data_IF_081834511489
#
_entry.id   IF_081834511489
#
_cell.length_a   1.000
_cell.length_b   1.000
_cell.length_c   1.000
_cell.angle_alpha   90.00
_cell.angle_beta   90.00
_cell.angle_gamma   90.00
#
_symmetry.space_group_name_H-M   'P 1'
#
loop_
_entity.id
_entity.type
_entity.pdbx_description
1 polymer ?
#
# COMPACT_ATOMS: atom_id res chain seq x y z
N UNK A 1 -16.66 -8.64 8.40
CA UNK A 1 -15.11 -9.15 9.23
C UNK A 1 -16.22 -9.59 10.57
N UNK A 2 -15.70 -10.57 11.30
CA UNK A 2 -16.15 -11.02 12.55
C UNK A 2 -15.66 -10.68 13.86
N UNK A 3 -14.25 -10.51 13.86
CA UNK A 3 -12.91 -10.04 14.50
C UNK A 3 -13.20 -8.77 15.40
N UNK A 4 -13.91 -8.92 16.14
CA UNK A 4 -13.57 -7.37 16.79
C UNK A 4 -12.34 -6.67 16.73
N UNK A 5 -12.75 -5.37 17.11
CA UNK A 5 -10.89 -4.32 16.27
C UNK A 5 -10.00 -4.61 17.47
N UNK A 6 -10.55 -4.66 18.95
CA UNK A 6 -9.80 -5.07 20.15
C UNK A 6 -8.65 -6.92 20.23
N UNK A 7 -9.47 -7.46 19.07
CA UNK A 7 -9.14 -8.50 19.41
C UNK A 7 -7.91 -9.22 18.07
N UNK A 8 -8.14 -7.97 17.16
CA UNK A 8 -7.19 -8.51 15.93
C UNK A 8 -5.84 -8.39 16.36
N UNK A 9 -5.21 -9.02 15.48
CA UNK A 9 -3.39 -9.28 15.55
C UNK A 9 -2.51 -7.89 16.18
N UNK A 10 -1.70 -7.85 16.86
CA UNK A 10 -1.45 -6.60 17.18
C UNK A 10 -0.24 -6.79 15.99
N UNK A 11 0.32 -5.35 16.04
CA UNK A 11 1.20 -5.08 15.08
C UNK A 11 2.86 -6.02 15.56
N UNK A 12 3.25 -6.16 16.45
CA UNK A 12 4.24 -7.31 16.71
C UNK A 12 3.75 -8.48 15.81
N UNK A 13 2.35 -9.49 15.93
CA UNK A 13 1.81 -10.66 15.46
C UNK A 13 2.24 -10.46 13.70
N UNK A 14 1.81 -9.07 13.55
CA UNK A 14 1.51 -8.84 11.86
C UNK A 14 3.46 -8.90 11.66
N UNK A 15 4.54 -8.01 12.10
CA UNK A 15 5.52 -8.22 11.82
C UNK A 15 6.23 -9.14 12.02
N UNK A 16 5.86 -10.54 13.26
CA UNK A 16 6.45 -11.98 12.87
C UNK A 16 6.02 -12.18 11.95
N UNK A 17 4.73 -12.11 11.60
CA UNK A 17 4.38 -13.08 10.41
C UNK A 17 5.05 -12.51 8.77
N UNK A 18 5.40 -11.54 8.95
CA UNK A 18 6.13 -11.08 7.63
C UNK A 18 7.89 -11.36 7.53
N UNK A 19 8.36 -11.52 8.77
CA UNK A 19 9.60 -11.75 9.09
C UNK A 19 9.59 -12.87 8.50
N UNK A 20 8.87 -13.71 8.25
CA UNK A 20 8.76 -15.10 7.64
C UNK A 20 8.46 -15.38 6.12
N UNK A 21 7.93 -14.48 5.70
CA UNK A 21 7.80 -14.42 4.26
C UNK A 21 8.26 -13.53 3.22
N UNK A 22 9.46 -12.94 3.87
CA UNK A 22 10.34 -12.43 2.91
C UNK A 22 10.67 -12.55 1.63
N UNK A 23 11.36 -13.94 1.09
CA UNK A 23 10.94 -15.50 0.09
C UNK A 23 10.23 -15.28 -0.75
N UNK A 24 8.40 -15.07 0.28
CA UNK A 24 7.31 -14.69 -0.89
C UNK A 24 7.19 -13.33 -1.93
N UNK A 25 7.72 -12.68 -0.63
CA UNK A 25 6.94 -11.00 -1.20
C UNK A 25 8.46 -10.73 -2.38
N UNK A 26 9.48 -11.19 -1.92
CA UNK A 26 10.75 -10.79 -3.03
C UNK A 26 10.27 -11.45 -4.41
N UNK A 27 9.09 -11.80 -4.58
CA UNK A 27 8.57 -12.21 -6.15
C UNK A 27 7.34 -11.77 -6.21
N UNK A 28 7.26 -11.10 -6.83
CA UNK A 28 6.01 -10.57 -7.46
C UNK A 28 4.66 -11.71 -7.73
N UNK A 29 5.20 -12.80 -8.35
CA UNK A 29 3.92 -13.56 -8.88
C UNK A 29 3.16 -14.42 -7.86
N UNK A 30 4.37 -14.50 -6.56
CA UNK A 30 3.58 -15.27 -5.27
C UNK A 30 3.34 -14.38 -4.42
N UNK A 31 4.31 -13.34 -3.96
CA UNK A 31 4.01 -12.56 -2.94
C UNK A 31 2.66 -11.50 -3.83
N UNK A 32 1.63 -11.55 -4.61
CA UNK A 32 0.26 -10.72 -4.80
C UNK A 32 -0.68 -11.80 -5.38
N UNK A 33 -0.17 -13.09 -5.19
CA UNK A 33 -1.47 -14.09 -6.01
C UNK A 33 -2.49 -14.12 -5.37
N UNK A 34 -3.02 -13.46 -3.99
CA UNK A 34 -3.97 -13.17 -3.61
C UNK A 34 -4.65 -12.19 -4.18
N UNK A 35 -4.37 -10.99 -4.27
CA UNK A 35 -4.69 -9.25 -4.77
C UNK A 35 -4.87 -9.18 -5.88
N UNK A 36 -6.44 -9.44 -6.57
CA UNK A 36 -6.88 -9.18 -8.08
C UNK A 36 -6.20 -8.32 -8.88
N UNK A 37 -5.68 -8.31 -9.41
CA UNK A 37 -4.88 -7.43 -10.89
C UNK A 37 -3.72 -6.65 -10.20
N UNK A 38 -3.01 -7.28 -9.59
CA UNK A 38 -1.98 -6.72 -8.81
C UNK A 38 -0.77 -6.27 -9.86
N UNK A 39 -0.55 -6.51 -10.78
CA UNK A 39 0.18 -6.17 -11.99
C UNK A 39 -0.21 -4.96 -12.65
N UNK A 40 -1.48 -5.24 -12.88
CA UNK A 40 -2.22 -4.07 -13.84
C UNK A 40 -2.36 -2.88 -12.39
N UNK A 41 -2.45 -3.27 -11.47
CA UNK A 41 -2.48 -1.76 -10.10
C UNK A 41 -1.40 -1.34 -9.87
N UNK A 42 -0.19 -2.07 -9.81
CA UNK A 42 0.83 -1.94 -10.13
C UNK A 42 1.52 -0.87 -11.18
N UNK A 43 1.19 -1.40 -12.14
CA UNK A 43 1.65 -0.60 -13.49
C UNK A 43 0.64 0.72 -13.83
N UNK A 44 -0.92 0.91 -13.07
CA UNK A 44 -1.48 2.22 -13.51
C UNK A 44 -0.97 3.50 -12.21
N UNK A 45 -0.82 2.62 -10.45
CA UNK A 45 0.19 3.99 -10.06
C UNK A 45 1.38 4.15 -10.22
N UNK A 46 2.42 3.35 -11.13
CA UNK A 46 3.99 3.56 -10.94
C UNK A 46 3.77 4.82 -12.43
N UNK A 47 2.63 4.27 -13.34
CA UNK A 47 2.62 5.37 -14.91
C UNK A 47 1.85 6.89 -14.08
N UNK A 48 0.67 6.65 -13.29
CA UNK A 48 -0.18 7.92 -12.77
C UNK A 48 0.94 8.66 -11.70
N UNK A 49 1.97 7.92 -11.32
CA UNK A 49 3.28 8.91 -10.21
C UNK A 49 3.68 9.76 -11.33
N UNK A 50 4.44 9.02 -12.46
CA UNK A 50 4.98 9.54 -13.39
C UNK A 50 4.47 10.81 -14.39
N UNK A 51 3.41 10.57 -14.80
CA UNK A 51 2.42 11.23 -15.42
C UNK A 51 2.56 12.65 -14.57
N UNK A 52 1.92 12.60 -13.34
CA UNK A 52 1.15 13.64 -12.61
C UNK A 52 2.75 14.40 -11.77
N UNK A 53 3.57 13.69 -12.00
CA UNK A 53 4.94 14.41 -11.15
C UNK A 53 5.92 14.03 -12.13
N UNK A 54 6.03 14.89 -12.67
CA UNK A 54 7.27 14.34 -13.97
C UNK A 54 8.79 14.64 -13.75
N UNK A 55 8.81 14.94 -12.64
CA UNK A 55 10.57 15.47 -12.15
C UNK A 55 10.47 14.72 -10.54
N UNK A 56 10.65 13.93 -10.50
CA UNK A 56 10.83 13.03 -9.08
C UNK A 56 12.42 12.31 -8.78
N UNK A 57 12.79 13.13 -7.47
CA UNK A 57 13.97 13.51 -6.63
C UNK A 57 13.74 12.14 -5.46
N UNK A 58 12.75 12.21 -4.84
CA UNK A 58 12.71 11.44 -3.70
C UNK A 58 11.25 10.89 -3.63
N UNK A 59 11.22 9.58 -3.20
CA UNK A 59 10.04 8.47 -3.12
C UNK A 59 10.06 7.85 -1.80
N UNK A 60 8.49 7.83 -1.14
CA UNK A 60 8.22 7.18 -0.28
C UNK A 60 7.74 6.26 -0.12
N UNK A 61 8.13 4.71 -0.26
CA UNK A 61 7.24 3.16 -0.04
C UNK A 61 6.70 3.30 1.59
N UNK A 62 5.72 3.56 1.58
CA UNK A 62 5.31 2.87 2.76
C UNK A 62 4.76 1.47 2.92
N UNK A 63 5.03 0.24 3.97
CA UNK A 63 5.11 -0.88 3.86
C UNK A 63 5.52 -1.22 2.42
N UNK A 64 6.56 -0.96 2.56
CA UNK A 64 7.70 -1.11 1.38
C UNK A 64 7.96 -2.89 0.59
N UNK A 65 7.55 -3.55 1.84
CA UNK A 65 7.79 -5.35 1.49
C UNK A 65 9.39 -5.56 1.27
N UNK A 66 9.26 -6.26 0.40
CA UNK A 66 10.57 -6.40 -0.63
C UNK A 66 10.91 -5.21 -1.56
N UNK A 67 10.30 -4.04 -1.50
CA UNK A 67 10.92 -3.26 -2.66
C UNK A 67 10.36 -3.13 -3.85
N UNK A 68 9.40 -4.33 -4.13
CA UNK A 68 8.74 -4.36 -5.87
C UNK A 68 8.43 -3.13 -6.31
N UNK A 69 7.26 -2.07 -5.39
CA UNK A 69 6.75 -1.39 -6.11
C UNK A 69 8.02 0.10 -6.45
N UNK A 70 8.87 0.27 -5.47
CA UNK A 70 9.96 1.14 -5.86
C UNK A 70 10.89 0.41 -7.08
N UNK A 71 11.04 -0.79 -6.68
CA UNK A 71 11.35 -1.47 -7.85
C UNK A 71 10.77 -0.76 -9.52
N UNK A 72 9.60 -1.45 -9.76
CA UNK A 72 8.76 -0.86 -10.59
C UNK A 72 9.08 0.71 -11.29
N UNK A 73 8.55 1.25 -10.28
CA UNK A 73 9.18 2.89 -10.66
C UNK A 73 10.18 3.31 -11.30
N UNK A 74 11.42 2.75 -10.22
CA UNK A 74 12.53 3.01 -10.24
C UNK A 74 12.73 2.80 -12.12
N UNK A 75 12.28 1.29 -12.48
CA UNK A 75 12.54 0.83 -13.91
C UNK A 75 11.44 1.46 -15.08
N UNK A 76 10.58 2.51 -14.35
CA UNK A 76 9.38 2.60 -15.45
C UNK A 76 10.40 4.32 -15.47
N UNK A 77 10.11 5.09 -14.46
CA UNK A 77 10.90 6.13 -14.77
C UNK A 77 12.22 6.51 -14.89
N UNK A 78 13.30 5.48 -15.36
CA UNK A 78 14.32 5.11 -16.41
C UNK A 78 15.73 6.28 -15.74
N UNK A 79 15.02 7.18 -14.84
CA UNK A 79 15.97 7.67 -13.66
C UNK A 79 16.51 7.49 -12.59
N UNK A 80 17.46 7.71 -11.94
CA UNK A 80 17.30 7.34 -10.60
C UNK A 80 17.01 8.48 -9.72
N UNK A 81 16.44 7.58 -8.48
CA UNK A 81 16.01 8.96 -7.65
C UNK A 81 16.24 8.67 -5.88
N UNK A 82 16.22 9.27 -4.34
CA UNK A 82 16.26 9.04 -3.75
C UNK A 82 15.06 7.84 -3.25
N UNK A 83 15.43 7.05 -1.60
CA UNK A 83 14.60 5.77 -1.62
C UNK A 83 14.37 6.51 -0.24
N UNK A 84 13.27 6.55 0.32
CA UNK A 84 12.78 6.33 1.80
C UNK A 84 12.08 5.29 2.24
N UNK A 85 12.37 4.07 2.72
CA UNK A 85 12.02 2.63 2.72
C UNK A 85 10.79 2.45 4.04
N UNK A 86 10.06 2.34 4.37
CA UNK A 86 9.86 1.89 5.52
C UNK A 86 8.86 0.42 5.71
N UNK A 87 8.70 0.01 6.28
CA UNK A 87 8.60 -1.30 7.04
C UNK A 87 8.22 -1.66 8.46
N UNK A 88 7.69 -2.83 9.13
CA UNK A 88 7.39 -3.34 10.28
C UNK A 88 8.30 -4.65 10.44
N UNK A 89 8.56 -5.05 8.85
CA UNK A 89 9.54 -6.33 9.29
C UNK A 89 10.93 -5.93 8.54
N UNK A 90 12.23 -5.84 9.60
CA UNK A 90 13.49 -5.80 9.40
C UNK A 90 14.04 -6.70 8.48
N UNK A 91 13.61 -7.49 8.43
CA UNK A 91 13.83 -8.85 7.07
C UNK A 91 13.60 -8.17 5.96
N UNK A 92 12.09 -7.73 5.46
CA UNK A 92 11.52 -6.67 4.59
C UNK A 92 12.58 -5.52 4.03
N UNK A 93 12.82 -5.19 4.90
CA UNK A 93 13.83 -3.92 4.87
C UNK A 93 15.53 -4.12 4.29
N UNK A 94 15.61 -5.12 4.78
CA UNK A 94 17.09 -5.01 4.22
C UNK A 94 16.62 -6.11 3.26
N UNK A 95 16.16 -6.84 2.16
CA UNK A 95 15.62 -7.56 1.64
C UNK A 95 15.45 -6.28 0.38
N UNK A 96 14.61 -5.31 0.81
CA UNK A 96 14.20 -4.07 0.15
C UNK A 96 15.43 -2.84 -0.76
N UNK A 97 16.28 -2.86 0.67
CA UNK A 97 17.55 -1.81 0.35
C UNK A 97 18.51 -2.51 -1.02
N UNK A 98 18.29 -4.43 -0.22
CA UNK A 98 19.40 -4.95 -0.92
C UNK A 98 19.17 -4.51 -3.06
N UNK A 99 17.85 -5.23 -3.09
CA UNK A 99 17.49 -5.14 -4.44
C UNK A 99 17.08 -3.56 -5.20
N UNK A 100 16.77 -2.52 -4.25
CA UNK A 100 17.14 -1.29 -4.65
C UNK A 100 17.91 -0.60 -4.92
N UNK A 101 19.44 -0.82 -4.58
CA UNK A 101 20.68 -0.37 -4.36
C UNK A 101 20.80 -1.07 -6.18
N UNK A 102 20.10 -1.75 -6.27
CA UNK A 102 20.89 -2.71 -8.12
C UNK A 102 20.41 -1.69 -9.06
N UNK A 103 19.12 -0.77 -8.54
CA UNK A 103 18.60 -0.15 -9.31
C UNK A 103 18.35 1.48 -9.49
N UNK A 104 18.75 2.07 -8.45
CA UNK A 104 19.32 3.64 -8.40
C UNK A 104 20.64 3.92 -7.61
N UNK A 105 21.67 4.95 -7.82
CA UNK A 105 22.20 5.23 -7.22
C UNK A 105 22.40 6.92 -6.44
N UNK A 106 21.10 7.06 -6.12
CA UNK A 106 20.30 7.56 -5.01
C UNK A 106 20.28 6.89 -3.75
N UNK A 107 20.26 7.77 -2.74
CA UNK A 107 20.48 7.41 -1.38
C UNK A 107 19.06 6.94 -1.26
N UNK A 108 19.63 5.80 0.02
CA UNK A 108 18.49 4.96 0.30
C UNK A 108 18.55 4.54 2.00
N UNK A 109 17.37 5.21 2.36
CA UNK A 109 17.30 5.41 3.59
C UNK A 109 16.06 4.38 4.53
N UNK A 110 15.97 3.34 5.59
CA UNK A 110 15.40 2.37 5.82
C UNK A 110 14.76 2.53 7.09
N UNK A 111 13.64 2.51 7.40
CA UNK A 111 12.76 3.34 8.65
C UNK A 111 12.40 1.99 8.86
N UNK A 112 12.78 1.14 10.28
CA UNK A 112 12.30 0.05 10.73
C UNK A 112 11.23 0.82 11.76
N UNK A 113 9.82 -0.29 11.48
CA UNK A 113 8.10 0.45 12.22
C UNK A 113 7.35 0.79 11.79
N UNK A 114 6.36 1.25 12.53
CA UNK A 114 4.83 1.50 11.95
C UNK A 114 5.23 3.53 11.48
N UNK A 115 4.53 3.13 10.43
CA UNK A 115 4.77 4.65 9.17
C UNK A 115 4.48 5.78 10.52
N UNK A 116 3.11 5.42 11.17
CA UNK A 116 2.36 6.15 12.05
C UNK A 116 3.40 7.21 13.08
N UNK A 117 4.41 6.75 13.89
CA UNK A 117 5.23 6.95 14.44
C UNK A 117 6.45 7.65 13.76
N UNK A 118 6.88 7.22 12.61
CA UNK A 118 8.06 7.18 12.16
C UNK A 118 8.70 8.93 11.81
N UNK A 119 9.56 9.47 12.43
CA UNK A 119 10.10 10.59 11.97
C UNK A 119 10.37 11.08 10.60
N UNK A 120 9.55 11.60 10.34
CA UNK A 120 10.44 11.61 8.42
C UNK A 120 9.70 14.06 7.92
N UNK A 121 10.24 13.95 7.20
CA UNK A 121 10.44 15.74 7.22
C UNK A 121 9.63 15.78 6.58
N UNK A 122 8.76 16.82 6.61
CA UNK A 122 7.29 17.58 5.63
C UNK A 122 8.37 18.36 4.39
N UNK A 123 7.30 17.76 3.85
CA UNK A 123 7.42 18.57 2.20
C UNK A 123 9.17 17.48 1.55
N UNK A 124 9.44 16.55 1.70
CA UNK A 124 10.40 16.27 0.97
C UNK A 124 10.17 15.11 0.42
N UNK A 125 9.20 14.60 0.14
CA UNK A 125 8.44 13.58 -0.84
C UNK A 125 7.96 14.19 -2.56
N UNK A 126 8.27 13.99 -3.49
CA UNK A 126 8.01 14.11 -4.73
C UNK A 126 6.50 12.76 -4.89
N UNK A 127 6.61 11.79 -4.86
CA UNK A 127 6.31 11.01 -4.84
C UNK A 127 5.61 9.90 -3.46
N UNK A 128 4.70 9.73 -2.78
CA UNK A 128 4.41 8.38 -1.93
C UNK A 128 3.90 7.77 -2.38
N UNK A 129 3.92 6.23 -2.30
CA UNK A 129 3.20 4.83 -2.48
C UNK A 129 3.48 4.28 -1.25
N UNK A 130 1.91 3.58 -1.48
CA UNK A 130 1.22 2.65 -0.25
C UNK A 130 0.84 1.26 -1.28
N UNK A 131 1.18 0.23 -1.13
CA UNK A 131 0.78 -0.95 -1.57
C UNK A 131 0.54 -2.12 -0.43
N UNK A 132 -0.77 -2.56 -0.42
CA UNK A 132 -1.24 -3.35 0.38
C UNK A 132 -0.76 -3.39 2.16
N UNK A 133 -1.10 -2.01 2.36
CA UNK A 133 -0.73 -1.64 3.58
C UNK A 133 -1.52 -1.01 4.41
N UNK A 134 -2.59 -0.05 4.02
CA UNK A 134 -3.44 0.87 4.81
C UNK A 134 -4.27 0.02 5.41
N UNK A 135 -5.36 -1.04 5.12
CA UNK A 135 -5.90 -1.68 5.85
C UNK A 135 -5.41 -2.61 6.91
N UNK A 136 -4.27 -2.73 7.58
CA UNK A 136 -3.62 -2.04 8.70
C UNK A 136 -4.58 -1.33 9.82
N UNK A 137 -4.23 -0.30 9.60
CA UNK A 137 -4.88 0.74 10.18
C UNK A 137 -6.58 0.48 10.37
N UNK A 138 -6.99 0.87 11.54
CA UNK A 138 -7.93 0.73 12.57
C UNK A 138 -9.08 1.60 12.69
N UNK A 139 -8.60 1.78 13.55
CA UNK A 139 -9.60 3.29 14.54
C UNK A 139 -9.66 4.29 13.16
N UNK A 140 -10.75 5.05 13.23
CA UNK A 140 -11.09 6.23 12.25
C UNK A 140 -10.01 7.41 12.31
N UNK A 141 -9.28 7.77 13.52
CA UNK A 141 -8.19 8.21 14.08
C UNK A 141 -6.99 7.98 13.35
N UNK A 142 -6.68 6.49 13.11
CA UNK A 142 -5.45 5.95 12.31
C UNK A 142 -5.40 6.81 11.15
N UNK A 143 -6.61 6.61 10.60
CA UNK A 143 -6.86 6.52 8.91
C UNK A 143 -6.50 8.15 8.95
N UNK A 144 -7.11 9.29 9.69
CA UNK A 144 -7.38 10.36 9.37
C UNK A 144 -5.61 11.20 9.59
N UNK A 145 -4.98 10.45 10.85
CA UNK A 145 -3.58 10.75 10.95
C UNK A 145 -2.87 10.78 9.78
N UNK A 146 -3.07 9.46 9.66
CA UNK A 146 -1.96 8.69 8.53
C UNK A 146 -2.37 9.45 6.81
N UNK A 147 -2.90 9.66 6.50
CA UNK A 147 -3.98 10.80 5.56
C UNK A 147 -3.00 12.19 5.39
N UNK A 148 -3.35 12.56 6.87
CA UNK A 148 -2.98 13.94 6.95
C UNK A 148 -1.41 14.21 6.98
N UNK A 149 -0.65 13.13 7.46
CA UNK A 149 0.69 13.09 7.68
C UNK A 149 1.06 12.58 6.44
N UNK A 150 0.48 11.64 5.54
CA UNK A 150 1.55 11.75 3.65
C UNK A 150 1.01 12.90 2.80
N UNK A 151 0.13 13.95 3.32
CA UNK A 151 -0.23 15.29 2.71
C UNK A 151 0.69 15.95 2.61
N UNK A 152 1.29 16.42 4.56
CA UNK A 152 2.10 17.05 5.09
C UNK A 152 3.70 16.58 4.54
N UNK A 153 3.67 15.23 4.31
CA UNK A 153 5.11 14.88 3.84
C UNK A 153 5.47 15.53 2.32
N UNK A 154 4.24 15.21 1.66
CA UNK A 154 4.47 15.68 0.15
C UNK A 154 4.89 16.99 -0.31
N UNK A 155 5.60 17.27 -0.84
CA UNK A 155 6.16 18.36 -1.54
C UNK A 155 5.03 19.20 -2.21
N UNK A 156 4.37 20.79 -2.63
CA UNK A 156 3.54 21.03 -3.67
C UNK A 156 3.95 20.48 -4.82
N UNK A 157 2.48 20.32 -5.49
CA UNK A 157 2.71 19.56 -6.48
C UNK A 157 3.31 17.87 -6.62
N UNK A 158 3.30 17.47 -5.38
CA UNK A 158 3.69 16.04 -5.34
C UNK A 158 2.53 15.24 -5.56
N UNK A 159 2.43 13.82 -5.53
CA UNK A 159 1.33 12.94 -5.70
C UNK A 159 1.61 11.36 -5.01
N UNK A 160 -0.03 11.04 -3.74
CA UNK A 160 0.39 9.77 -3.63
C UNK A 160 -0.65 8.87 -4.32
N UNK A 161 -0.27 7.60 -3.98
CA UNK A 161 -0.58 6.20 -4.90
C UNK A 161 -0.63 5.12 -4.17
N UNK A 162 -1.63 4.56 -4.21
CA UNK A 162 -2.55 3.51 -3.36
C UNK A 162 -2.77 2.74 -4.00
N UNK A 163 -2.38 1.05 -3.51
CA UNK A 163 -3.24 -0.29 -4.25
C UNK A 163 -3.47 -0.76 -2.81
N UNK A 164 -4.93 -0.93 -2.22
CA UNK A 164 -5.46 -1.95 -1.35
C UNK A 164 -6.61 -2.78 -1.39
N UNK A 165 -6.63 -3.28 -0.22
CA UNK A 165 -7.57 -4.09 -0.04
C UNK A 165 -8.78 -3.28 0.48
N UNK A 166 -10.19 -2.99 -0.07
CA UNK A 166 -10.39 -1.99 0.58
C UNK A 166 -12.26 -3.10 0.71
N UNK A 167 -13.27 -2.14 1.23
CA UNK A 167 -14.44 -2.77 1.44
C UNK A 167 -15.39 -1.73 0.77
N UNK A 168 -16.85 -2.15 0.98
CA UNK A 168 -18.08 -1.65 0.48
C UNK A 168 -18.95 -1.17 1.56
N UNK A 169 -19.88 0.18 1.18
CA UNK A 169 -20.76 0.51 2.14
C UNK A 169 -21.82 -0.12 2.34
N UNK A 170 -22.63 -0.34 1.48
CA UNK A 170 -23.78 -1.36 0.96
C UNK A 170 -23.42 -2.69 1.60
N UNK A 171 -24.05 -3.23 2.44
CA UNK A 171 -23.55 -4.59 2.91
C UNK A 171 -24.02 -5.65 1.63
N UNK A 172 -24.99 -5.74 1.05
CA UNK A 172 -25.11 -6.24 0.04
C UNK A 172 -24.30 -6.44 -1.29
N UNK A 173 -23.93 -5.13 -1.75
CA UNK A 173 -22.49 -5.24 -2.27
C UNK A 173 -21.09 -5.65 -1.68
N UNK A 174 -20.69 -5.48 -0.69
CA UNK A 174 -19.80 -6.12 0.22
C UNK A 174 -19.70 -7.44 0.14
N UNK A 175 -20.64 -8.28 0.20
CA UNK A 175 -21.34 -9.67 0.15
C UNK A 175 -21.32 -9.94 -1.17
N UNK A 176 -21.49 -9.30 -2.05
CA UNK A 176 -21.42 -9.77 -3.63
C UNK A 176 -20.25 -9.46 -3.98
N UNK A 177 -19.06 -8.40 -3.96
CA UNK A 177 -17.86 -8.00 -3.99
C UNK A 177 -16.63 -9.53 -2.95
N UNK A 178 -17.29 -10.04 -1.66
CA UNK A 178 -16.33 -10.53 -1.20
C UNK A 178 -17.00 -12.11 -1.88
N UNK A 179 -17.98 -12.37 -2.31
CA UNK A 179 -18.06 -13.49 -2.93
C UNK A 179 -17.47 -14.00 -4.42
N UNK A 180 -17.31 -12.59 -5.12
CA UNK A 180 -16.28 -12.67 -6.24
C UNK A 180 -14.82 -13.10 -6.23
N UNK A 181 -14.38 -12.47 -4.55
CA UNK A 181 -12.89 -12.58 -4.28
C UNK A 181 -12.90 -13.94 -3.95
N UNK A 182 -13.51 -14.41 -2.92
CA UNK A 182 -13.78 -15.73 -2.57
C UNK A 182 -13.56 -16.66 -3.82
N UNK A 183 -14.69 -16.46 -5.31
CA UNK A 183 -14.09 -17.50 -5.81
C UNK A 183 -12.85 -17.43 -7.15
N UNK A 184 -12.49 -15.95 -6.82
CA UNK A 184 -10.93 -16.01 -7.19
C UNK A 184 -10.02 -16.55 -6.59
N UNK A 185 -10.08 -16.77 -5.22
CA UNK A 185 -8.81 -17.60 -4.36
C UNK A 185 -9.35 -18.81 -4.28
N UNK A 186 -10.54 -19.62 -4.66
CA UNK A 186 -10.92 -21.02 -4.79
C UNK A 186 -9.91 -21.37 -6.61
N UNK A 187 -10.43 -20.47 -7.06
CA UNK A 187 -9.25 -20.99 -8.54
C UNK A 187 -8.04 -20.56 -8.09
N UNK A 188 -7.41 -20.35 -7.27
CA UNK A 188 -5.96 -20.07 -7.42
C UNK A 188 -5.76 -21.70 -6.10
N UNK A 189 -6.67 -21.78 -5.48
CA UNK A 189 -5.65 -22.68 -4.51
C UNK A 189 -7.24 -24.04 -3.92
N UNK A 190 -8.50 -23.42 -3.98
CA UNK A 190 -9.55 -24.38 -3.99
C UNK A 190 -10.14 -23.78 -2.27
N UNK A 191 -11.23 -24.59 -1.95
CA UNK A 191 -11.66 -24.06 -0.80
C UNK A 191 -10.84 -23.29 0.38
N UNK A 192 -9.87 -24.55 0.72
CA UNK A 192 -9.18 -24.71 1.99
C UNK A 192 -8.48 -23.33 2.46
N UNK A 193 -7.79 -23.04 0.89
CA UNK A 193 -6.99 -21.49 0.47
C UNK A 193 -7.89 -20.27 1.14
N UNK A 194 -8.99 -20.68 0.53
CA UNK A 194 -9.98 -19.41 0.32
C UNK A 194 -10.16 -19.13 1.77
N UNK A 195 -10.63 -19.86 2.88
CA UNK A 195 -10.63 -19.70 3.66
C UNK A 195 -9.72 -19.27 4.65
N UNK A 196 -8.31 -19.97 4.66
CA UNK A 196 -7.37 -19.45 4.89
C UNK A 196 -6.88 -18.16 5.12
N UNK A 197 -7.24 -17.48 4.06
CA UNK A 197 -7.15 -15.79 3.60
C UNK A 197 -7.87 -15.17 4.03
N UNK A 198 -9.23 -15.25 4.22
CA UNK A 198 -9.98 -15.09 4.33
C UNK A 198 -10.34 -15.04 5.73
N UNK A 199 -10.04 -16.03 6.80
CA UNK A 199 -9.41 -15.90 8.18
C UNK A 199 -8.41 -15.02 8.72
N UNK A 200 -7.11 -15.30 7.89
CA UNK A 200 -6.25 -13.96 8.00
C UNK A 200 -6.43 -12.54 7.97
N UNK A 201 -7.36 -12.30 6.87
CA UNK A 201 -8.05 -11.01 6.99
C UNK A 201 -9.11 -10.34 7.90
N UNK A 202 -9.79 -11.45 8.35
CA UNK A 202 -10.79 -11.15 9.58
C UNK A 202 -9.84 -11.08 10.96
N UNK A 203 -8.55 -11.54 11.27
CA UNK A 203 -7.63 -11.15 12.11
C UNK A 203 -6.84 -10.44 12.11
N UNK A 204 -6.63 -9.57 10.73
CA UNK A 204 -5.28 -8.18 10.68
C UNK A 204 -6.09 -7.52 10.17
N UNK A 205 -6.87 -7.28 9.40
CA UNK A 205 -7.10 -6.26 8.38
C UNK A 205 -8.67 -5.27 8.79
N UNK A 206 -8.38 -4.71 8.27
CA UNK A 206 -9.83 -3.52 8.33
C UNK A 206 -9.53 -2.49 7.88
N UNK A 207 -9.96 -2.86 6.45
CA UNK A 207 -10.21 -1.66 4.68
C UNK A 207 -11.36 -1.07 5.24
N UNK A 208 -11.17 0.05 4.40
CA UNK A 208 -12.34 0.86 4.68
C UNK A 208 -12.88 0.62 2.93
N UNK A 209 -13.82 1.70 2.08
CA UNK A 209 -14.07 2.41 1.44
C UNK A 209 -13.33 2.71 0.80
N UNK A 210 -12.84 2.57 -1.12
CA UNK A 210 -12.36 3.76 -1.63
C UNK A 210 -13.14 5.59 -1.32
N UNK A 211 -14.61 5.49 -1.29
CA UNK A 211 -14.75 6.67 -1.19
C UNK A 211 -14.47 7.55 0.28
N UNK A 212 -14.57 6.64 1.23
CA UNK A 212 -13.94 6.98 2.38
C UNK A 212 -12.76 7.64 2.47
N UNK A 213 -11.59 6.46 1.66
CA UNK A 213 -10.26 7.00 1.43
C UNK A 213 -10.26 8.36 0.64
N UNK A 214 -11.01 8.03 -0.47
CA UNK A 214 -10.90 9.92 -1.01
C UNK A 214 -11.32 10.78 -0.71
N UNK A 215 -12.54 10.75 0.59
CA UNK A 215 -12.76 11.86 1.52
C UNK A 215 -11.88 12.33 2.17
N UNK A 216 -11.03 11.42 2.69
CA UNK A 216 -10.24 11.67 3.72
C UNK A 216 -8.50 12.23 2.67
N UNK A 217 -8.52 12.00 1.64
CA UNK A 217 -7.71 12.90 0.80
C UNK A 217 -8.23 14.06 0.16
N UNK A 218 -9.61 13.98 0.24
CA UNK A 218 -10.03 16.00 0.28
C UNK A 218 -9.61 16.55 0.94
N UNK A 219 -10.56 16.03 2.80
CA UNK A 219 -10.35 16.40 3.85
C UNK A 219 -8.65 17.22 4.71
N UNK A 220 -7.63 16.33 3.92
CA UNK A 220 -6.44 16.67 4.26
C UNK A 220 -6.10 17.85 3.31
N UNK A 221 -6.49 17.64 2.08
CA UNK A 221 -6.29 19.33 1.16
C UNK A 221 -5.42 18.54 -0.31
N UNK A 222 -5.89 17.88 -0.62
CA UNK A 222 -5.27 17.20 -2.03
C UNK A 222 -6.02 17.70 -3.40
N UNK A 223 -6.09 18.23 -4.04
CA UNK A 223 -6.31 19.32 -5.15
C UNK A 223 -7.38 18.35 -6.14
N UNK A 224 -6.49 17.11 -6.55
CA UNK A 224 -7.67 16.22 -6.97
C UNK A 224 -7.02 14.59 -6.36
N UNK A 225 -8.65 14.09 -6.89
CA UNK A 225 -8.18 12.67 -6.60
C UNK A 225 -8.86 11.42 -7.25
N UNK A 226 -8.28 10.34 -7.76
CA UNK A 226 -9.34 9.77 -8.80
C UNK A 226 -8.66 8.35 -8.31
N UNK A 227 -9.68 7.55 -8.64
CA UNK A 227 -9.32 5.73 -9.07
C UNK A 227 -8.94 5.33 -10.55
N UNK A 228 -8.01 4.78 -10.26
CA UNK A 228 -7.66 4.63 -11.93
C UNK A 228 -7.76 2.72 -12.06
N UNK A 229 -8.28 2.60 -10.47
CA UNK A 229 -8.77 0.62 -11.23
C UNK A 229 -9.72 0.48 -9.96
N UNK A 230 -10.60 -0.69 -10.36
CA UNK A 230 -11.58 -1.46 -9.03
C UNK A 230 -11.68 -2.47 -9.41
N UNK A 231 -11.50 -3.74 -8.75
CA UNK A 231 -12.15 -5.21 -9.19
C UNK A 231 -12.22 -5.53 -7.77
N UNK A 232 -13.22 -6.03 -7.64
CA UNK A 232 -13.94 -6.56 -6.41
C UNK A 232 -13.52 -5.62 -4.59
N UNK A 233 -12.95 -6.44 -3.91
CA UNK A 233 -12.04 -5.77 -2.85
C UNK A 233 -10.50 -5.39 -3.22
N UNK A 234 -10.74 -5.13 -4.51
CA UNK A 234 -9.24 -4.20 -4.62
C UNK A 234 -9.18 -3.01 -5.46
N UNK A 235 -8.27 -2.03 -4.89
CA UNK A 235 -8.67 -0.77 -5.90
C UNK A 235 -7.22 0.02 -5.67
N UNK A 236 -6.80 0.18 -6.89
CA UNK A 236 -5.81 1.65 -7.20
C UNK A 236 -6.44 2.78 -7.13
N UNK A 237 -5.89 3.95 -6.51
CA UNK A 237 -6.55 5.45 -6.66
C UNK A 237 -4.83 6.18 -5.72
N UNK A 238 -5.30 7.55 -5.90
CA UNK A 238 -4.70 8.11 -5.18
C UNK A 238 -5.02 10.02 -5.51
N UNK A 239 -3.90 10.78 -5.07
CA UNK A 239 -4.66 12.18 -5.53
C UNK A 239 -2.75 12.73 -5.49
N UNK A 240 -3.05 14.47 -6.15
CA UNK A 240 -2.22 15.17 -5.91
C UNK A 240 -2.54 16.28 -5.26
N UNK A 241 -1.15 16.41 -4.66
CA UNK A 241 -1.18 17.94 -3.57
C UNK A 241 -0.53 19.09 -4.79
N UNK A 242 -1.43 20.25 -4.55
CA UNK A 242 -1.64 21.27 -5.46
C UNK A 242 -0.33 21.87 -5.18
N UNK A 243 0.01 22.95 -6.43
CA UNK A 243 1.65 23.41 -6.28
C UNK A 243 1.09 24.70 -5.18
#
# INVERSE_FOLDING_TARGET
MKTPLNKKSTTSDIEKRFNNDVERFSNIDTGQVTTIDASLSMELITEAAISTTPVILKVLDIGCGAGNNTIKLLRTYGTGFDCDLIDLSMPMLERAKERVSQETHGEINTFHGDFRTADLTDESYDVIIAVAVLHHLREYQDWKEVFRKIFRLLKPGGSFWVTDLVSHEDVSIQKLMWNRYGNYLKSKGGDDYMEKVFDYIDQEDSPRSVTFQLDLMRESGFESVDVLHKNSCFSAFGGIKGK
#
